data_IF_263752495615
#
_entry.id   IF_263752495615
#
_cell.length_a   1.000
_cell.length_b   1.000
_cell.length_c   1.000
_cell.angle_alpha   90.00
_cell.angle_beta   90.00
_cell.angle_gamma   90.00
#
_symmetry.space_group_name_H-M   'P 1'
#
loop_
_entity.id
_entity.type
_entity.pdbx_description
1 polymer ?
#
# COMPACT_ATOMS: atom_id res chain seq x y z
N UNK A 1 77.84 -0.57 -12.45
CA UNK A 1 78.11 0.43 -10.76
C UNK A 1 77.00 1.56 -11.02
N UNK A 2 75.78 0.99 -10.37
CA UNK A 2 74.92 2.12 -10.43
C UNK A 2 74.40 2.20 -8.84
N UNK A 3 74.49 3.62 -8.82
CA UNK A 3 73.80 3.60 -7.21
C UNK A 3 72.11 3.97 -7.11
N UNK A 4 71.91 3.42 -5.67
CA UNK A 4 70.05 3.79 -6.11
C UNK A 4 69.77 4.90 -5.20
N UNK A 5 68.74 5.31 -5.49
CA UNK A 5 67.93 6.65 -5.39
C UNK A 5 66.92 6.50 -4.19
N UNK A 6 67.07 7.35 -3.44
CA UNK A 6 66.16 7.08 -1.87
C UNK A 6 65.24 7.89 -2.34
N UNK A 7 64.35 7.90 -1.50
CA UNK A 7 62.61 8.19 -2.12
C UNK A 7 62.38 9.14 -0.92
N UNK A 8 62.28 10.43 -1.72
CA UNK A 8 60.99 11.60 -0.42
C UNK A 8 60.29 11.57 0.37
N UNK A 9 60.23 11.91 1.63
CA UNK A 9 58.77 11.88 2.51
C UNK A 9 58.35 12.81 1.95
N UNK A 10 56.56 12.64 1.72
CA UNK A 10 56.08 13.20 1.57
C UNK A 10 54.74 14.02 2.76
N UNK A 11 54.92 14.98 3.39
CA UNK A 11 53.89 15.76 3.73
C UNK A 11 52.85 15.20 4.60
N UNK A 12 53.30 15.18 5.94
CA UNK A 12 51.55 14.90 7.10
C UNK A 12 51.65 16.49 7.07
N UNK A 13 50.41 16.93 6.66
CA UNK A 13 49.44 17.81 7.90
C UNK A 13 47.85 18.21 7.01
N UNK A 14 47.02 18.10 6.99
CA UNK A 14 45.52 19.01 7.00
C UNK A 14 44.57 17.84 7.57
N UNK A 15 44.25 17.64 8.59
CA UNK A 15 43.23 17.00 9.53
C UNK A 15 42.01 17.60 9.88
N UNK A 16 40.88 18.45 9.46
CA UNK A 16 40.32 18.86 10.59
C UNK A 16 39.20 18.71 12.06
N UNK A 17 39.55 19.33 12.87
CA UNK A 17 39.03 19.02 14.36
C UNK A 17 37.76 18.46 14.38
N UNK A 18 37.94 17.10 14.87
CA UNK A 18 36.85 16.86 15.42
C UNK A 18 35.83 17.43 15.97
N UNK A 19 34.61 17.19 15.98
CA UNK A 19 33.46 18.19 16.56
C UNK A 19 33.36 16.46 17.36
N UNK A 20 33.25 17.46 19.10
CA UNK A 20 32.65 16.10 19.96
C UNK A 20 30.78 16.17 19.89
N UNK A 21 30.51 15.12 19.32
CA UNK A 21 29.14 14.91 19.71
C UNK A 21 28.18 14.41 20.81
N UNK A 22 27.56 15.05 20.95
CA UNK A 22 26.63 14.75 22.62
C UNK A 22 26.15 13.29 22.76
N UNK A 23 26.92 12.90 24.13
CA UNK A 23 26.71 11.87 24.72
C UNK A 23 25.18 11.34 24.73
N UNK A 24 25.29 10.10 24.29
CA UNK A 24 23.76 9.43 24.29
C UNK A 24 23.32 8.40 25.49
N UNK A 25 22.72 8.97 26.58
CA UNK A 25 22.68 8.72 27.77
C UNK A 25 21.91 7.27 27.54
N UNK A 26 22.17 6.17 28.37
CA UNK A 26 21.76 5.14 28.52
C UNK A 26 20.92 5.24 29.62
N UNK A 27 19.13 4.92 29.16
CA UNK A 27 18.03 4.89 30.21
C UNK A 27 18.03 3.48 30.56
N UNK A 28 18.21 2.67 31.50
CA UNK A 28 18.19 1.19 31.84
C UNK A 28 16.43 1.30 32.45
N UNK A 29 16.20 0.36 31.30
CA UNK A 29 14.98 -0.21 32.21
C UNK A 29 14.30 -0.85 32.96
N UNK A 30 14.02 -0.86 34.03
CA UNK A 30 13.65 -1.36 35.32
C UNK A 30 12.54 -1.94 34.83
N UNK A 31 12.22 -3.13 34.80
CA UNK A 31 10.83 -4.27 35.19
C UNK A 31 10.82 -4.26 36.25
N UNK A 32 8.90 -3.97 36.29
CA UNK A 32 8.95 -3.96 37.78
C UNK A 32 7.15 -4.81 37.19
N UNK A 33 6.83 -6.18 37.38
CA UNK A 33 6.50 -7.30 37.08
C UNK A 33 5.06 -7.01 37.87
N UNK A 34 3.55 -6.94 38.00
CA UNK A 34 2.68 -7.43 38.38
C UNK A 34 2.11 -7.08 40.14
N UNK A 35 0.72 -6.80 40.06
CA UNK A 35 -0.29 -7.86 40.60
C UNK A 35 -1.76 -6.60 40.51
N UNK A 36 -2.89 -7.31 40.11
CA UNK A 36 -3.99 -7.92 40.62
C UNK A 36 -5.20 -8.06 39.88
N UNK A 37 -5.79 -8.76 40.85
CA UNK A 37 -6.99 -9.90 39.87
C UNK A 37 -8.31 -9.43 39.73
N UNK A 38 -9.18 -10.14 39.65
CA UNK A 38 -10.57 -9.75 38.79
C UNK A 38 -11.93 -9.42 40.05
N UNK A 39 -12.64 -8.57 39.98
CA UNK A 39 -13.88 -8.88 40.47
C UNK A 39 -15.10 -7.71 39.00
N UNK A 40 -16.30 -8.33 39.39
CA UNK A 40 -16.87 -7.97 38.67
C UNK A 40 -18.29 -7.19 38.71
N UNK A 41 -19.25 -7.12 37.67
CA UNK A 41 -20.82 -6.59 37.69
C UNK A 41 -20.78 -5.16 36.88
N UNK A 42 -21.75 -5.53 36.12
CA UNK A 42 -23.21 -4.30 35.92
C UNK A 42 -23.01 -3.38 35.20
N UNK A 43 -24.14 -3.54 33.97
CA UNK A 43 -25.21 -2.98 33.31
C UNK A 43 -25.07 -1.44 34.27
N UNK A 44 -25.32 -0.56 32.96
CA UNK A 44 -26.01 0.75 33.00
C UNK A 44 -26.30 1.21 31.98
N UNK A 45 -27.27 1.61 31.51
CA UNK A 45 -27.10 2.33 29.94
C UNK A 45 -27.49 3.91 30.65
N UNK A 46 -26.85 4.78 30.19
CA UNK A 46 -27.57 6.35 30.27
C UNK A 46 -28.42 6.91 29.09
N UNK A 47 -29.70 7.50 29.62
CA UNK A 47 -30.38 7.61 28.36
C UNK A 47 -30.00 9.44 27.93
N UNK A 48 -30.75 9.08 27.15
CA UNK A 48 -30.86 10.49 26.17
C UNK A 48 -30.88 12.08 26.81
N UNK A 49 -29.93 12.86 26.45
CA UNK A 49 -29.83 14.19 27.23
C UNK A 49 -30.20 15.23 25.64
N UNK A 50 -31.08 15.83 26.11
CA UNK A 50 -31.65 16.98 25.68
C UNK A 50 -30.34 18.13 24.58
N UNK A 51 -30.64 17.87 22.97
CA UNK A 51 -29.99 19.23 22.07
C UNK A 51 -30.67 20.25 22.17
N UNK A 52 -30.35 21.43 22.88
CA UNK A 52 -30.86 22.79 21.83
C UNK A 52 -30.64 23.34 21.21
N UNK A 53 -31.77 24.06 20.58
CA UNK A 53 -31.98 24.19 19.12
C UNK A 53 -31.22 25.06 18.65
N UNK A 54 -30.30 24.93 17.47
CA UNK A 54 -29.43 25.33 16.85
C UNK A 54 -29.79 26.31 15.81
N UNK A 55 -29.43 27.67 16.02
CA UNK A 55 -29.84 29.03 15.43
C UNK A 55 -29.78 28.67 13.87
N UNK A 56 -30.63 28.74 13.00
CA UNK A 56 -31.35 28.77 11.43
C UNK A 56 -30.32 29.88 10.76
N UNK A 57 -29.74 29.40 9.54
CA UNK A 57 -29.07 30.26 8.71
C UNK A 57 -30.27 30.48 7.68
N UNK A 58 -30.37 31.53 7.06
CA UNK A 58 -31.49 31.84 6.15
C UNK A 58 -31.17 31.00 4.42
N UNK A 59 -32.48 30.21 4.27
CA UNK A 59 -32.97 29.23 3.52
C UNK A 59 -33.13 30.05 2.26
N UNK A 60 -32.22 30.73 1.59
CA UNK A 60 -32.79 31.61 0.15
C UNK A 60 -33.65 30.66 -0.74
N UNK A 61 -34.69 30.30 -0.86
CA UNK A 61 -35.49 30.04 -1.46
C UNK A 61 -35.49 30.10 -3.04
N UNK A 62 -34.93 28.85 -3.69
CA UNK A 62 -34.66 28.63 -5.11
C UNK A 62 -36.37 28.09 -5.67
N UNK A 63 -37.25 28.27 -6.16
CA UNK A 63 -38.60 28.69 -6.41
C UNK A 63 -38.58 27.49 -7.41
N UNK A 64 -38.88 26.39 -7.32
CA UNK A 64 -39.45 25.22 -8.60
C UNK A 64 -40.41 25.63 -9.46
N UNK A 65 -39.83 26.09 -10.91
CA UNK A 65 -40.80 26.49 -11.49
C UNK A 65 -41.31 25.56 -12.76
N UNK A 66 -42.03 24.42 -12.32
CA UNK A 66 -42.50 22.99 -13.43
C UNK A 66 -43.92 23.54 -13.59
N UNK A 67 -44.39 23.64 -14.55
CA UNK A 67 -45.36 23.65 -15.04
C UNK A 67 -45.55 24.51 -16.55
N UNK A 68 -45.37 24.14 -17.68
CA UNK A 68 -45.60 24.96 -19.27
C UNK A 68 -45.68 24.13 -19.75
N UNK A 69 -46.51 23.22 -20.84
CA UNK A 69 -46.36 22.49 -22.06
C UNK A 69 -46.10 23.78 -23.39
N UNK A 70 -45.08 23.66 -23.79
CA UNK A 70 -45.14 24.46 -25.44
C UNK A 70 -43.75 25.26 -25.37
N UNK A 71 -43.02 24.68 -26.31
CA UNK A 71 -41.75 25.70 -26.91
C UNK A 71 -40.61 24.38 -27.53
N UNK A 72 -41.12 24.08 -28.67
CA UNK A 72 -39.92 23.16 -29.51
C UNK A 72 -39.09 24.24 -30.06
N UNK A 73 -38.66 25.69 -29.67
CA UNK A 73 -37.69 26.59 -29.93
C UNK A 73 -36.80 27.00 -28.98
N UNK A 74 -36.26 26.24 -28.01
CA UNK A 74 -34.97 26.96 -26.86
C UNK A 74 -33.93 26.03 -26.97
N UNK A 75 -33.30 26.00 -28.38
CA UNK A 75 -32.76 24.38 -28.19
C UNK A 75 -31.00 24.75 -28.20
N UNK A 76 -30.97 26.22 -28.46
CA UNK A 76 -29.69 27.19 -28.85
C UNK A 76 -28.72 27.68 -28.08
N UNK A 77 -29.69 28.08 -26.54
CA UNK A 77 -29.43 29.42 -25.45
C UNK A 77 -29.19 29.55 -24.23
N UNK A 78 -29.97 28.34 -23.91
CA UNK A 78 -29.37 27.94 -22.50
C UNK A 78 -28.78 26.56 -21.62
N UNK A 79 -28.14 26.26 -22.66
CA UNK A 79 -26.73 25.14 -22.31
C UNK A 79 -25.85 26.03 -21.49
N UNK A 80 -25.60 27.20 -22.36
CA UNK A 80 -24.03 28.00 -22.07
C UNK A 80 -23.87 28.42 -20.42
N UNK A 81 -25.08 28.54 -19.71
CA UNK A 81 -25.66 29.43 -18.28
C UNK A 81 -25.08 28.06 -17.58
N UNK A 82 -25.85 27.27 -17.95
CA UNK A 82 -25.83 25.92 -16.94
C UNK A 82 -24.27 25.37 -17.02
N UNK A 83 -23.62 25.21 -18.17
CA UNK A 83 -22.09 24.70 -18.83
C UNK A 83 -21.35 25.77 -17.64
N UNK A 84 -21.29 27.19 -17.36
CA UNK A 84 -21.14 28.26 -17.03
C UNK A 84 -20.47 27.50 -15.48
N UNK A 85 -21.97 28.00 -14.74
CA UNK A 85 -21.73 27.01 -13.42
C UNK A 85 -20.89 25.62 -13.07
N UNK A 86 -21.49 24.58 -13.86
CA UNK A 86 -20.46 23.55 -13.97
C UNK A 86 -19.03 23.67 -13.80
N UNK A 87 -18.79 24.72 -14.62
CA UNK A 87 -16.89 24.63 -14.77
C UNK A 87 -16.49 25.52 -13.21
N UNK A 88 -17.55 26.60 -13.05
CA UNK A 88 -17.07 26.95 -12.01
C UNK A 88 -16.64 26.23 -10.75
N UNK A 89 -17.59 25.76 -10.72
CA UNK A 89 -17.90 24.07 -9.57
C UNK A 89 -16.48 23.29 -9.84
N UNK A 90 -16.60 22.83 -10.60
CA UNK A 90 -15.34 21.87 -10.59
C UNK A 90 -13.95 22.82 -10.68
N UNK A 91 -13.68 24.63 -10.51
CA UNK A 91 -12.79 24.79 -10.81
C UNK A 91 -12.69 24.98 -9.13
N UNK A 92 -13.45 25.19 -8.84
CA UNK A 92 -14.00 25.34 -7.13
C UNK A 92 -13.49 23.70 -6.27
N UNK A 93 -14.31 23.10 -6.72
CA UNK A 93 -13.93 21.88 -6.08
C UNK A 93 -12.37 21.24 -6.01
N UNK A 94 -12.25 21.39 -7.86
CA UNK A 94 -10.74 21.07 -8.00
C UNK A 94 -9.39 22.50 -6.89
N UNK A 95 -10.18 23.13 -6.49
CA UNK A 95 -9.28 24.30 -5.98
C UNK A 95 -9.36 24.55 -4.72
N UNK A 96 -10.35 23.28 -3.79
CA UNK A 96 -10.44 22.94 -2.62
C UNK A 96 -9.63 21.95 -2.04
N UNK A 97 -9.79 20.65 -2.84
CA UNK A 97 -9.25 19.76 -3.21
C UNK A 97 -7.67 19.69 -3.45
N UNK A 98 -6.94 20.45 -3.88
CA UNK A 98 -5.17 20.81 -4.37
C UNK A 98 -4.89 21.55 -2.96
N UNK A 99 -5.86 22.46 -2.14
CA UNK A 99 -5.38 23.30 -1.27
C UNK A 99 -5.33 22.12 0.05
N UNK A 100 -6.16 21.34 0.27
CA UNK A 100 -6.14 20.01 1.04
C UNK A 100 -5.24 19.27 1.19
N UNK A 101 -4.62 18.84 -0.28
CA UNK A 101 -3.60 17.79 -0.65
C UNK A 101 -2.21 18.63 -0.17
N UNK A 102 -2.23 19.91 -0.40
CA UNK A 102 -1.34 21.11 0.00
C UNK A 102 -0.78 20.96 1.29
N UNK A 103 -2.26 21.15 2.23
CA UNK A 103 -1.85 21.63 3.47
C UNK A 103 -2.24 20.44 4.28
N UNK A 104 -1.63 19.29 4.62
CA UNK A 104 -1.96 18.03 5.64
C UNK A 104 -1.49 18.30 6.61
N UNK A 105 -1.43 19.42 7.70
CA UNK A 105 -1.78 19.41 9.20
C UNK A 105 -2.36 18.28 9.65
N UNK A 106 -2.16 18.03 11.01
CA UNK A 106 -3.18 17.15 11.66
C UNK A 106 -4.54 17.43 11.94
N UNK A 107 -4.81 19.46 11.87
CA UNK A 107 -6.10 19.40 12.18
C UNK A 107 -6.88 19.56 10.68
N UNK A 108 -6.44 19.97 9.67
CA UNK A 108 -6.90 19.80 8.47
C UNK A 108 -6.90 18.24 7.82
N UNK A 109 -6.61 17.55 8.59
CA UNK A 109 -7.36 15.63 8.37
C UNK A 109 -8.67 15.49 9.06
N UNK A 110 -8.70 16.15 10.13
CA UNK A 110 -10.03 15.77 10.37
C UNK A 110 -11.44 16.38 9.95
N UNK A 111 -11.06 17.50 9.41
CA UNK A 111 -11.78 18.52 8.75
C UNK A 111 -11.99 18.06 6.99
N UNK A 112 -10.71 17.05 6.50
CA UNK A 112 -10.84 16.87 5.18
C UNK A 112 -12.48 16.19 4.79
N UNK A 113 -12.78 15.27 5.57
CA UNK A 113 -14.06 14.39 5.19
C UNK A 113 -14.86 15.39 4.75
N UNK A 114 -15.49 16.51 5.67
CA UNK A 114 -16.63 17.01 5.59
C UNK A 114 -16.58 18.43 4.20
N UNK A 115 -15.43 18.43 3.93
CA UNK A 115 -14.71 19.27 3.03
C UNK A 115 -15.31 18.40 1.33
N UNK A 116 -14.95 17.11 1.86
CA UNK A 116 -14.66 16.17 0.37
C UNK A 116 -16.34 16.03 0.25
N UNK A 117 -16.91 15.57 1.48
CA UNK A 117 -18.75 16.04 1.51
C UNK A 117 -19.12 16.97 0.47
N UNK A 118 -19.12 18.11 1.24
CA UNK A 118 -19.25 19.16 0.92
C UNK A 118 -19.05 19.21 -0.99
N UNK A 119 -18.16 18.78 -1.22
CA UNK A 119 -17.49 19.04 -2.84
C UNK A 119 -18.24 18.58 -3.27
N UNK A 120 -18.93 16.70 -2.83
CA UNK A 120 -19.01 15.91 -3.72
C UNK A 120 -21.28 16.10 -3.66
N UNK A 121 -21.67 16.99 -2.98
CA UNK A 121 -23.27 17.08 -2.70
C UNK A 121 -23.09 18.67 -4.09
N UNK A 122 -21.90 19.57 -4.21
CA UNK A 122 -22.17 20.10 -4.97
C UNK A 122 -22.07 19.35 -6.69
N UNK A 123 -20.96 19.06 -6.56
CA UNK A 123 -20.44 17.40 -7.50
C UNK A 123 -22.01 17.45 -7.99
N UNK A 124 -22.67 16.84 -7.40
CA UNK A 124 -23.93 16.03 -7.74
C UNK A 124 -24.93 17.11 -8.28
N UNK A 125 -25.30 18.45 -7.52
CA UNK A 125 -26.24 19.52 -7.61
C UNK A 125 -25.81 19.78 -9.18
N UNK A 126 -24.40 19.97 -9.75
CA UNK A 126 -24.20 20.03 -11.13
C UNK A 126 -24.00 19.28 -11.91
N UNK A 127 -24.39 17.77 -11.90
CA UNK A 127 -24.01 17.15 -12.41
C UNK A 127 -22.55 16.66 -12.86
N UNK A 128 -21.90 17.13 -11.84
CA UNK A 128 -20.27 16.93 -12.35
C UNK A 128 -20.00 15.11 -11.66
N UNK A 129 -19.43 13.92 -11.73
CA UNK A 129 -18.69 13.03 -11.40
C UNK A 129 -17.54 13.61 -10.66
N UNK A 130 -17.82 13.18 -9.33
CA UNK A 130 -16.76 13.55 -8.31
C UNK A 130 -15.36 12.44 -8.40
N UNK A 131 -16.07 11.08 -8.39
CA UNK A 131 -15.58 10.02 -9.04
C UNK A 131 -14.16 10.19 -9.75
N UNK A 132 -14.73 10.97 -10.88
CA UNK A 132 -13.89 10.92 -12.53
C UNK A 132 -13.03 12.43 -12.22
N UNK A 133 -13.50 13.23 -11.18
CA UNK A 133 -12.98 14.54 -11.40
C UNK A 133 -11.81 14.00 -10.47
N UNK A 134 -12.03 13.54 -9.43
CA UNK A 134 -10.56 12.74 -7.98
C UNK A 134 -9.62 12.55 -8.65
N UNK A 135 -10.23 11.76 -10.17
CA UNK A 135 -9.07 10.70 -10.96
C UNK A 135 -8.67 11.49 -11.73
N UNK A 136 -8.45 12.41 -12.39
CA UNK A 136 -7.65 13.60 -12.91
C UNK A 136 -6.30 14.15 -12.49
N UNK A 137 -5.41 13.65 -13.71
CA UNK A 137 -3.74 14.30 -13.34
C UNK A 137 -3.51 16.10 -13.40
N UNK A 138 -4.64 16.58 -12.53
CA UNK A 138 -4.72 18.06 -12.83
C UNK A 138 -3.48 18.77 -11.80
N UNK A 139 -2.88 18.14 -10.85
CA UNK A 139 -1.68 18.75 -10.09
C UNK A 139 -0.85 18.56 -10.39
N UNK A 140 0.41 19.49 -10.87
CA UNK A 140 1.78 19.33 -11.53
C UNK A 140 1.40 17.62 -12.61
N UNK A 141 0.48 17.46 -13.21
CA UNK A 141 0.47 15.91 -13.91
C UNK A 141 0.21 14.56 -12.85
N UNK A 142 -0.23 14.58 -11.83
CA UNK A 142 -0.89 13.37 -11.24
C UNK A 142 -1.88 13.96 -10.24
N UNK A 143 -2.63 12.82 -10.05
CA UNK A 143 -3.89 12.94 -9.00
C UNK A 143 -3.57 13.02 -7.87
N UNK A 144 -4.66 13.95 -7.32
CA UNK A 144 -4.60 14.22 -5.72
C UNK A 144 -4.20 13.25 -4.77
N UNK A 145 -4.84 11.36 -5.31
CA UNK A 145 -4.46 10.66 -4.29
C UNK A 145 -3.07 10.77 -4.33
N UNK A 146 -2.22 10.45 -5.64
CA UNK A 146 -0.63 10.29 -5.32
C UNK A 146 -0.28 11.69 -4.75
N UNK A 147 -0.23 12.80 -4.63
CA UNK A 147 -0.13 13.80 -4.22
C UNK A 147 -0.28 13.84 -2.50
N UNK A 148 -1.37 13.00 -2.23
CA UNK A 148 -1.83 13.23 -0.77
C UNK A 148 -1.32 12.26 -0.08
N UNK A 149 -0.68 10.90 -0.81
CA UNK A 149 0.57 10.17 -0.43
C UNK A 149 1.93 10.81 -0.09
N UNK A 150 2.02 11.46 -1.01
CA UNK A 150 4.07 11.81 -1.25
C UNK A 150 3.90 13.19 0.14
N UNK A 151 3.11 13.62 -0.39
CA UNK A 151 3.00 15.04 0.95
C UNK A 151 2.87 14.69 2.24
N UNK A 152 2.15 13.25 2.65
CA UNK A 152 1.92 12.95 4.17
C UNK A 152 2.91 12.57 4.95
N UNK A 153 3.06 13.73 5.91
CA UNK A 153 3.60 13.49 7.27
C UNK A 153 3.58 12.20 7.35
N UNK A 154 4.91 11.30 7.79
CA UNK A 154 5.42 10.03 8.10
C UNK A 154 5.00 10.06 9.81
N UNK A 155 3.97 9.53 10.26
CA UNK A 155 3.78 9.18 11.60
C UNK A 155 4.68 7.77 12.26
N UNK A 156 5.13 8.21 12.86
CA UNK A 156 6.38 7.00 13.59
C UNK A 156 5.44 5.63 13.88
N UNK A 157 3.68 6.37 14.81
CA UNK A 157 3.58 5.35 15.35
C UNK A 157 2.64 4.25 14.54
N UNK A 158 2.08 4.69 13.53
CA UNK A 158 1.54 3.85 12.64
C UNK A 158 2.30 2.63 12.28
N UNK A 159 3.80 2.41 12.05
CA UNK A 159 4.26 1.03 12.13
C UNK A 159 4.01 0.46 13.22
N UNK A 160 3.64 0.81 14.78
CA UNK A 160 3.48 -0.38 15.69
C UNK A 160 1.94 -0.83 15.73
N UNK A 161 1.25 0.22 14.80
CA UNK A 161 -0.13 -0.45 14.61
C UNK A 161 -0.30 -1.59 13.76
N UNK A 162 -1.01 -2.65 14.37
CA UNK A 162 -1.44 -3.87 13.48
C UNK A 162 -3.16 -3.78 12.47
N UNK A 163 -3.26 -2.37 13.11
CA UNK A 163 -4.56 -2.06 12.10
C UNK A 163 -4.58 -1.43 10.82
N UNK A 164 -4.65 -1.89 9.77
CA UNK A 164 -4.56 -1.15 8.28
C UNK A 164 -5.64 0.24 8.36
N UNK A 165 -5.40 1.05 9.25
CA UNK A 165 -6.13 2.18 9.12
C UNK A 165 -5.14 3.61 8.27
N UNK A 166 -6.22 3.86 6.89
CA UNK A 166 -5.44 4.34 6.65
C UNK A 166 -6.02 6.33 6.79
N UNK A 167 -4.93 6.74 6.68
CA UNK A 167 -4.87 8.49 7.25
C UNK A 167 -6.15 8.86 6.72
N UNK A 168 -7.15 9.73 7.42
CA UNK A 168 -8.27 10.15 6.93
C UNK A 168 -8.59 10.89 5.50
N UNK A 169 -7.38 11.58 5.14
CA UNK A 169 -7.61 11.92 3.83
C UNK A 169 -7.25 11.20 2.37
N UNK A 170 -6.41 10.27 2.40
CA UNK A 170 -6.09 9.22 1.75
C UNK A 170 -7.48 8.62 1.96
N UNK A 171 -8.24 7.79 2.71
CA UNK A 171 -9.19 7.08 3.12
C UNK A 171 -10.69 7.74 2.49
N UNK A 172 -10.42 8.93 2.70
CA UNK A 172 -11.88 10.01 1.95
C UNK A 172 -11.29 10.11 0.56
N UNK A 173 -10.56 10.41 -0.13
CA UNK A 173 -10.04 10.39 -1.48
C UNK A 173 -10.34 9.07 -2.10
N UNK A 174 -10.25 8.05 -1.64
CA UNK A 174 -10.24 7.00 -2.56
C UNK A 174 -12.15 6.29 -2.10
N UNK A 175 -12.73 6.40 -1.11
CA UNK A 175 -13.75 6.61 -0.98
C UNK A 175 -14.53 7.50 -2.00
N UNK A 176 -14.37 8.50 -1.99
CA UNK A 176 -15.37 9.94 -3.21
C UNK A 176 -14.76 9.07 -4.98
N UNK A 177 -13.46 8.55 -4.38
CA UNK A 177 -12.60 7.84 -6.04
C UNK A 177 -13.55 6.84 -6.68
N UNK A 178 -13.99 6.06 -5.53
CA UNK A 178 -14.65 4.85 -6.27
C UNK A 178 -15.88 4.82 -6.95
N UNK A 179 -15.58 3.94 -8.19
CA UNK A 179 -14.40 2.94 -8.53
C UNK A 179 -13.33 3.68 -9.24
N UNK A 180 -12.11 3.08 -8.44
CA UNK A 180 -11.00 3.53 -9.29
C UNK A 180 -10.57 2.76 -10.34
N UNK A 181 -10.12 4.23 -11.47
CA UNK A 181 -9.34 3.40 -12.83
C UNK A 181 -7.92 2.88 -12.44
N UNK A 182 -7.31 1.73 -13.14
CA UNK A 182 -6.25 1.46 -13.06
C UNK A 182 -5.07 2.35 -13.41
N UNK A 183 -5.13 3.47 -14.11
CA UNK A 183 -3.98 4.63 -13.99
C UNK A 183 -4.26 5.04 -12.62
N UNK A 184 -5.16 5.78 -11.87
CA UNK A 184 -4.85 6.05 -10.57
C UNK A 184 -4.61 4.99 -9.54
N UNK A 185 -4.80 3.95 -9.81
CA UNK A 185 -4.15 2.76 -8.56
C UNK A 185 -2.45 2.45 -9.06
N UNK A 186 -1.98 2.84 -10.23
CA UNK A 186 -0.79 2.72 -10.96
C UNK A 186 -0.27 4.11 -10.26
N UNK A 187 -0.87 5.24 -10.27
CA UNK A 187 -0.62 6.33 -10.03
C UNK A 187 0.02 6.57 -8.44
N UNK A 188 -0.89 5.74 -7.48
CA UNK A 188 -0.98 5.23 -6.16
C UNK A 188 0.06 4.65 -5.46
N UNK A 189 -0.05 3.63 -7.11
CA UNK A 189 1.31 2.93 -5.86
C UNK A 189 3.00 3.75 -6.56
N UNK A 190 3.19 4.00 -7.28
CA UNK A 190 4.26 4.71 -7.84
C UNK A 190 4.55 5.97 -6.68
N UNK A 191 3.32 6.84 -5.89
CA UNK A 191 3.53 7.48 -4.99
C UNK A 191 4.03 6.50 -3.82
N UNK A 192 3.55 5.79 -3.44
CA UNK A 192 3.91 4.54 -2.28
C UNK A 192 5.70 4.28 -2.63
N UNK A 193 6.15 4.13 -3.71
CA UNK A 193 7.43 3.56 -4.72
C UNK A 193 8.31 4.94 -4.03
N UNK A 194 8.09 6.00 -4.65
CA UNK A 194 8.77 7.40 -4.30
C UNK A 194 8.85 7.58 -2.72
N UNK A 195 7.98 7.27 -2.19
CA UNK A 195 8.27 7.50 -0.45
C UNK A 195 8.61 6.57 0.65
N UNK A 196 8.86 5.11 -0.75
CA UNK A 196 9.15 3.69 -0.30
C UNK A 196 8.55 3.20 0.99
N UNK A 197 7.24 3.54 1.45
CA UNK A 197 6.63 3.49 2.27
C UNK A 197 5.42 2.23 1.92
N UNK A 198 6.19 1.07 2.81
CA UNK A 198 6.26 -0.55 2.39
C UNK A 198 4.41 -0.71 3.58
N UNK A 199 4.09 0.04 4.79
CA UNK A 199 3.06 0.09 5.04
C UNK A 199 1.42 0.56 4.35
N UNK A 200 1.57 1.48 3.91
CA UNK A 200 0.92 2.22 3.48
C UNK A 200 0.22 1.66 2.06
N UNK A 201 1.59 1.02 1.65
CA UNK A 201 1.41 0.28 0.14
C UNK A 201 0.16 -0.88 0.35
N UNK A 202 0.51 -1.40 1.64
CA UNK A 202 -0.25 -2.77 1.98
C UNK A 202 -1.15 -2.11 2.72
N UNK A 203 -2.00 -1.32 3.73
CA UNK A 203 -2.57 -0.99 3.49
C UNK A 203 -4.01 -0.41 2.46
N UNK A 204 -3.20 -0.33 1.40
CA UNK A 204 -3.92 0.51 -0.23
C UNK A 204 -4.37 -0.38 -0.73
N UNK A 205 -3.79 -2.12 -0.68
CA UNK A 205 -3.66 -2.82 -1.53
C UNK A 205 -5.43 -3.18 -1.17
N UNK A 206 -5.97 -3.39 0.21
CA UNK A 206 -6.65 -3.21 0.23
C UNK A 206 -8.24 -3.06 -0.35
N UNK A 207 -8.01 -1.65 -0.67
CA UNK A 207 -9.06 -0.68 -1.84
C UNK A 207 -8.87 -0.67 -3.07
N UNK A 208 -7.50 -1.30 -3.73
CA UNK A 208 -6.91 -1.30 -4.93
C UNK A 208 -7.98 -3.19 -5.59
N UNK A 209 -8.71 -3.41 -4.79
CA UNK A 209 -9.17 -4.99 -4.96
C UNK A 209 -8.49 -6.08 -5.12
N UNK A 210 -7.03 -6.01 -4.67
CA UNK A 210 -6.49 -6.96 -4.72
C UNK A 210 -6.36 -8.39 -4.32
N UNK A 211 -7.49 -8.56 -3.29
CA UNK A 211 -8.32 -10.14 -3.57
C UNK A 211 -8.81 -9.91 -4.36
N UNK A 212 -8.78 -10.53 -6.10
CA UNK A 212 -9.10 -10.86 -6.93
C UNK A 212 -10.61 -10.93 -6.78
N UNK A 213 -11.98 -10.58 -7.81
CA UNK A 213 -13.08 -10.32 -7.30
C UNK A 213 -13.22 -12.13 -7.36
N UNK A 214 -12.72 -13.18 -8.33
CA UNK A 214 -12.88 -14.33 -8.28
C UNK A 214 -12.55 -15.11 -7.29
N UNK A 215 -11.10 -14.71 -6.35
CA UNK A 215 -10.67 -15.33 -5.13
C UNK A 215 -11.74 -15.24 -4.07
N UNK A 216 -12.42 -14.04 -3.76
CA UNK A 216 -13.67 -13.51 -3.12
C UNK A 216 -14.69 -14.33 -2.89
N UNK A 217 -14.86 -14.16 -4.66
CA UNK A 217 -16.49 -15.13 -4.96
C UNK A 217 -15.62 -16.56 -4.81
N UNK A 218 -15.11 -17.18 -5.10
CA UNK A 218 -14.43 -18.89 -5.01
C UNK A 218 -14.21 -19.38 -3.78
N UNK A 219 -13.36 -18.44 -2.73
CA UNK A 219 -13.00 -18.70 -1.67
C UNK A 219 -14.07 -18.93 -0.47
N UNK A 220 -14.95 -17.46 -0.78
CA UNK A 220 -15.78 -16.96 0.25
C UNK A 220 -15.58 -16.05 0.43
N UNK A 221 -16.48 -14.74 1.48
CA UNK A 221 -16.19 -13.62 1.95
C UNK A 221 -15.47 -13.43 2.54
N UNK A 222 -14.62 -14.11 3.54
CA UNK A 222 -13.74 -14.26 4.60
C UNK A 222 -12.69 -14.55 4.35
N UNK A 223 -11.76 -14.28 3.25
CA UNK A 223 -10.59 -14.67 3.30
C UNK A 223 -9.63 -13.35 3.72
N UNK A 224 -8.80 -13.85 5.03
CA UNK A 224 -7.68 -12.94 5.75
C UNK A 224 -6.75 -12.32 4.58
N UNK A 225 -6.57 -11.00 4.84
CA UNK A 225 -5.44 -10.31 4.17
C UNK A 225 -3.86 -10.80 3.98
N UNK A 226 -3.51 -11.21 3.32
CA UNK A 226 -1.85 -11.56 3.17
C UNK A 226 -1.53 -10.72 4.13
N UNK A 227 -0.37 -11.27 5.38
CA UNK A 227 0.46 -10.78 5.78
C UNK A 227 1.99 -10.53 5.62
N UNK A 228 2.55 -9.31 4.99
CA UNK A 228 3.66 -9.18 4.77
C UNK A 228 4.86 -8.28 5.72
N UNK A 229 5.38 -8.63 6.40
CA UNK A 229 6.58 -8.01 7.14
C UNK A 229 7.99 -7.78 6.40
N UNK A 230 8.55 -6.34 5.79
CA UNK A 230 10.04 -6.54 5.57
C UNK A 230 10.96 -6.17 6.53
N UNK A 231 11.75 -7.07 6.50
CA UNK A 231 12.74 -6.90 7.06
C UNK A 231 14.27 -6.15 6.28
N UNK A 232 14.32 -4.68 6.66
CA UNK A 232 15.18 -3.95 6.21
C UNK A 232 16.56 -3.56 7.15
N UNK A 233 17.54 -4.01 6.53
CA UNK A 233 18.88 -3.56 7.45
C UNK A 233 19.62 -2.40 7.22
N UNK A 234 20.01 -2.21 8.53
CA UNK A 234 20.56 -0.44 8.35
C UNK A 234 21.18 -0.03 7.05
N UNK A 235 21.93 -0.57 6.24
CA UNK A 235 22.49 -0.36 5.08
C UNK A 235 21.67 -0.59 3.75
N UNK A 236 22.15 0.06 2.54
CA UNK A 236 21.17 0.46 1.94
C UNK A 236 22.04 -0.45 0.55
N UNK A 237 22.97 -1.30 0.85
CA UNK A 237 23.41 -2.35 0.39
C UNK A 237 23.17 -3.70 0.96
N UNK A 238 22.97 -3.97 2.43
CA UNK A 238 22.52 -4.88 2.35
C UNK A 238 21.24 -5.91 2.24
N UNK A 239 21.30 -6.93 2.56
CA UNK A 239 20.41 -7.65 1.79
C UNK A 239 19.11 -7.69 2.87
N UNK A 240 18.08 -7.63 2.31
CA UNK A 240 16.74 -6.93 2.98
C UNK A 240 15.64 -8.67 2.99
N UNK A 241 14.93 -8.90 4.40
CA UNK A 241 14.07 -9.73 4.23
C UNK A 241 12.44 -9.90 3.82
N UNK A 242 11.80 -11.25 3.48
CA UNK A 242 10.30 -10.16 3.95
C UNK A 242 9.74 -11.96 4.07
N UNK A 243 9.08 -11.75 5.25
CA UNK A 243 8.59 -12.68 5.70
C UNK A 243 6.87 -12.18 5.63
N UNK A 244 6.43 -13.85 5.27
CA UNK A 244 4.67 -13.40 4.82
C UNK A 244 3.98 -14.42 5.35
N UNK A 245 2.88 -14.45 4.80
CA UNK A 245 1.51 -15.16 5.44
C UNK A 245 0.43 -15.41 4.51
N UNK A 246 0.23 -16.34 3.67
CA UNK A 246 -0.81 -16.54 2.82
C UNK A 246 -1.98 -17.64 3.11
N UNK A 247 -2.84 -16.95 3.67
CA UNK A 247 -4.14 -17.96 4.24
C UNK A 247 -4.81 -18.79 2.82
N UNK A 248 -5.17 -19.47 3.72
CA UNK A 248 -5.89 -20.81 2.23
C UNK A 248 -4.80 -21.01 1.04
N UNK A 249 -3.58 -21.01 1.39
CA UNK A 249 -2.94 -21.11 0.34
C UNK A 249 -3.57 -22.05 -1.04
N UNK A 250 -3.48 -23.03 -0.48
CA UNK A 250 -3.81 -24.22 -1.28
C UNK A 250 -5.50 -23.93 -2.10
N UNK A 251 -6.18 -23.52 -1.28
CA UNK A 251 -7.27 -23.62 -2.04
C UNK A 251 -7.17 -22.57 -3.27
N UNK A 252 -6.87 -21.21 -3.18
CA UNK A 252 -6.05 -20.30 -3.84
C UNK A 252 -5.21 -20.77 -4.93
N UNK A 253 -4.74 -21.98 -4.46
CA UNK A 253 -3.50 -22.14 -5.71
C UNK A 253 -4.79 -23.64 -6.93
N UNK A 254 -5.67 -24.27 -6.17
CA UNK A 254 -6.00 -25.45 -6.39
C UNK A 254 -7.22 -24.58 -7.35
N UNK A 255 -7.98 -23.56 -6.88
CA UNK A 255 -9.64 -22.68 -7.23
C UNK A 255 -9.04 -21.80 -8.54
N UNK A 256 -8.11 -20.54 -8.07
CA UNK A 256 -7.52 -19.59 -8.94
C UNK A 256 -6.39 -19.79 -9.80
N UNK A 257 -5.75 -20.85 -9.59
CA UNK A 257 -4.41 -21.14 -10.03
C UNK A 257 -2.87 -20.14 -9.53
N UNK A 258 -3.27 -19.47 -9.18
CA UNK A 258 -2.50 -18.16 -8.43
C UNK A 258 -2.68 -17.60 -7.20
N UNK A 259 -1.58 -17.57 -6.81
CA UNK A 259 -1.68 -16.69 -5.03
C UNK A 259 -0.44 -15.85 -5.68
N UNK A 260 -0.85 -13.82 -5.38
CA UNK A 260 -0.13 -13.02 -5.18
C UNK A 260 0.42 -12.12 -4.11
N UNK A 261 1.49 -11.71 -3.95
CA UNK A 261 2.21 -10.76 -2.78
C UNK A 261 2.78 -10.17 -3.65
N UNK A 262 2.93 -8.84 -2.92
CA UNK A 262 3.81 -7.56 -3.45
C UNK A 262 4.25 -6.18 -2.50
N UNK A 263 5.04 -5.95 -2.21
CA UNK A 263 5.98 -5.39 -1.44
C UNK A 263 6.77 -3.78 -2.06
N UNK A 264 7.33 -3.31 -1.20
CA UNK A 264 8.13 -2.21 -1.73
C UNK A 264 9.56 -2.79 -0.38
N UNK A 265 10.49 -2.40 -1.32
CA UNK A 265 11.83 -2.68 -0.42
C UNK A 265 12.84 -1.83 -1.49
N UNK A 266 14.18 -1.08 -1.19
CA UNK A 266 15.03 -0.57 -1.85
C UNK A 266 14.64 0.28 -3.29
N UNK A 267 13.73 0.85 -2.74
CA UNK A 267 12.65 1.82 -3.90
C UNK A 267 12.94 0.87 -5.02
N UNK A 268 12.23 -0.01 -4.91
CA UNK A 268 11.62 -1.46 -6.21
C UNK A 268 10.08 -1.72 -5.36
N UNK A 269 9.02 -1.97 -6.53
CA UNK A 269 8.28 -2.75 -6.14
C UNK A 269 8.34 -4.41 -6.71
N UNK A 270 8.00 -4.82 -5.73
CA UNK A 270 8.79 -6.86 -6.09
C UNK A 270 7.44 -7.36 -6.09
N UNK A 271 6.55 -8.23 -6.63
CA UNK A 271 5.84 -8.92 -6.91
C UNK A 271 6.79 -10.77 -6.23
N UNK A 272 6.03 -11.43 -5.82
CA UNK A 272 6.40 -12.89 -5.64
C UNK A 272 4.77 -13.38 -5.81
N UNK A 273 4.64 -14.13 -6.78
CA UNK A 273 3.77 -14.89 -7.27
C UNK A 273 3.73 -16.80 -7.34
N UNK A 274 2.85 -17.00 -6.85
CA UNK A 274 3.07 -18.67 -6.75
C UNK A 274 1.77 -18.88 -7.96
N UNK A 275 2.53 -19.82 -8.81
CA UNK A 275 1.45 -20.14 -9.72
C UNK A 275 1.33 -22.04 -9.85
N UNK A 276 0.40 -22.02 -10.53
CA UNK A 276 0.22 -23.35 -11.50
C UNK A 276 1.04 -23.54 -12.91
N UNK A 277 1.54 -24.24 -13.23
CA UNK A 277 2.61 -24.02 -14.12
C UNK A 277 1.81 -24.98 -15.10
N UNK A 278 1.66 -24.29 -16.48
CA UNK A 278 0.77 -24.27 -17.62
C UNK A 278 1.26 -24.94 -18.79
N UNK A 279 2.81 -25.83 -18.85
CA UNK A 279 3.80 -26.39 -19.50
C UNK A 279 4.46 -25.23 -19.86
N UNK A 280 4.51 -24.08 -19.67
CA UNK A 280 5.83 -22.78 -19.83
C UNK A 280 7.00 -23.26 -19.05
N UNK A 281 8.08 -22.52 -19.37
CA UNK A 281 9.19 -22.37 -18.85
C UNK A 281 9.87 -23.28 -18.16
N UNK A 282 9.93 -24.74 -18.81
CA UNK A 282 10.54 -25.64 -18.75
C UNK A 282 9.94 -26.79 -17.28
N UNK A 283 9.17 -25.92 -17.05
CA UNK A 283 8.28 -26.59 -15.92
C UNK A 283 7.28 -27.47 -16.02
N UNK A 284 6.83 -28.86 -15.54
CA UNK A 284 5.88 -29.72 -15.83
C UNK A 284 4.81 -29.35 -15.56
N UNK A 285 3.86 -29.59 -16.08
CA UNK A 285 1.77 -29.10 -16.52
C UNK A 285 1.75 -29.58 -15.14
N UNK A 286 1.05 -28.52 -14.43
CA UNK A 286 -0.01 -28.80 -13.31
C UNK A 286 0.84 -28.88 -12.01
N UNK A 287 2.36 -28.50 -12.14
CA UNK A 287 3.40 -28.45 -11.02
C UNK A 287 3.48 -27.05 -10.62
N UNK A 288 2.99 -26.79 -9.27
CA UNK A 288 3.51 -25.22 -8.82
C UNK A 288 4.20 -24.99 -8.73
N UNK A 289 4.92 -23.48 -9.01
CA UNK A 289 6.17 -22.66 -8.87
C UNK A 289 5.68 -21.53 -8.17
N UNK A 290 6.75 -20.86 -7.62
CA UNK A 290 6.99 -19.73 -7.59
C UNK A 290 7.96 -18.86 -8.43
N UNK A 291 7.59 -17.51 -8.48
CA UNK A 291 8.04 -16.35 -9.64
C UNK A 291 8.03 -15.27 -8.62
N UNK A 292 9.31 -14.90 -8.71
CA UNK A 292 10.04 -13.57 -8.39
C UNK A 292 10.16 -12.39 -9.63
N UNK A 293 9.47 -11.29 -9.50
CA UNK A 293 9.57 -10.08 -10.21
C UNK A 293 9.68 -8.85 -9.55
N UNK A 294 10.02 -7.97 -10.35
CA UNK A 294 9.74 -6.35 -10.49
C UNK A 294 7.86 -6.20 -11.08
N UNK A 295 7.24 -5.37 -10.51
CA UNK A 295 6.45 -4.40 -11.19
C UNK A 295 7.07 -3.28 -11.79
N UNK A 296 5.94 -2.60 -12.47
CA UNK A 296 6.51 -1.37 -12.90
C UNK A 296 7.13 -0.04 -12.45
N UNK A 297 7.63 0.38 -13.21
CA UNK A 297 8.18 1.76 -12.17
C UNK A 297 9.64 1.27 -11.56
N UNK A 298 9.41 -0.08 -11.11
CA UNK A 298 11.32 -0.17 -10.52
C UNK A 298 11.94 -0.33 -11.31
N UNK A 299 13.53 0.37 -11.16
CA UNK A 299 14.46 -0.01 -12.21
C UNK A 299 15.21 -1.34 -11.88
N UNK A 300 14.98 -1.89 -13.34
CA UNK A 300 15.98 -3.26 -13.76
C UNK A 300 17.08 -3.60 -12.28
N UNK A 301 16.63 -5.04 -12.22
CA UNK A 301 18.08 -5.68 -11.16
C UNK A 301 18.99 -6.39 -10.95
N UNK A 302 20.52 -6.78 -10.37
CA UNK A 302 20.50 -7.97 -10.74
C UNK A 302 20.32 -8.06 -9.25
N UNK A 303 19.49 -9.83 -9.02
CA UNK A 303 19.63 -9.90 -7.41
C UNK A 303 20.13 -11.63 -7.53
N UNK A 304 20.34 -11.86 -5.92
CA UNK A 304 20.47 -13.19 -5.77
C UNK A 304 19.55 -13.71 -4.26
N UNK A 305 18.40 -14.09 -4.84
CA UNK A 305 17.49 -14.76 -3.82
C UNK A 305 17.14 -15.81 -3.55
N UNK A 306 17.14 -16.20 -2.31
CA UNK A 306 16.65 -17.26 -1.44
C UNK A 306 15.35 -17.29 -0.64
N UNK A 307 14.56 -17.75 -1.31
CA UNK A 307 13.49 -18.16 -0.92
C UNK A 307 13.55 -19.66 0.02
N UNK A 308 13.22 -19.03 1.43
CA UNK A 308 12.94 -20.33 2.53
C UNK A 308 11.50 -20.68 2.72
N UNK A 309 11.45 -21.81 2.59
CA UNK A 309 9.92 -22.54 3.32
C UNK A 309 9.89 -23.22 4.36
N UNK A 310 9.28 -22.66 5.59
CA UNK A 310 9.64 -23.43 7.00
C UNK A 310 8.58 -24.08 7.41
N UNK A 311 9.25 -25.10 7.85
CA UNK A 311 8.72 -25.96 8.34
C UNK A 311 7.58 -25.95 10.18
N UNK A 312 6.09 -26.06 9.85
CA UNK A 312 5.35 -25.73 10.99
C UNK A 312 5.70 -26.76 11.56
N UNK A 313 6.77 -27.39 12.33
CA UNK A 313 6.21 -28.33 13.71
C UNK A 313 6.12 -27.98 14.70
N UNK A 314 4.79 -28.00 15.57
CA UNK A 314 4.57 -28.25 16.66
C UNK A 314 6.08 -27.37 17.85
N UNK A 315 5.55 -25.70 18.20
CA UNK A 315 6.16 -25.81 18.96
C UNK A 315 7.30 -26.19 19.75
N UNK A 316 8.10 -27.10 19.09
CA UNK A 316 9.25 -26.96 20.15
C UNK A 316 10.67 -27.44 19.70
N UNK A 317 10.74 -27.58 18.14
CA UNK A 317 11.81 -27.57 17.19
C UNK A 317 11.70 -26.74 16.25
N UNK A 318 12.35 -26.15 15.43
CA UNK A 318 12.38 -25.70 14.43
C UNK A 318 12.93 -26.71 12.93
N UNK A 319 12.26 -26.72 12.46
CA UNK A 319 11.38 -27.88 11.47
C UNK A 319 12.12 -27.54 10.42
N UNK A 320 12.46 -28.69 9.66
CA UNK A 320 13.61 -29.00 8.30
C UNK A 320 12.98 -27.46 6.92
N UNK A 321 13.78 -26.80 6.81
CA UNK A 321 13.55 -25.66 6.05
C UNK A 321 13.79 -26.20 4.74
N UNK A 322 13.09 -25.71 3.41
CA UNK A 322 13.60 -25.70 2.30
C UNK A 322 13.99 -24.65 1.61
N UNK A 323 15.24 -24.39 1.00
CA UNK A 323 15.64 -23.40 0.30
C UNK A 323 15.89 -23.57 -1.30
N UNK A 324 15.36 -22.76 -1.92
CA UNK A 324 15.47 -22.11 -3.18
C UNK A 324 15.97 -21.42 -3.30
N UNK A 325 16.72 -21.38 -4.45
CA UNK A 325 17.70 -20.18 -4.34
C UNK A 325 17.58 -19.87 -6.01
N UNK A 326 17.52 -18.65 -6.53
CA UNK A 326 17.35 -17.99 -7.43
C UNK A 326 18.36 -16.93 -8.05
N UNK A 327 18.45 -16.85 -9.18
CA UNK A 327 19.54 -15.28 -9.45
C UNK A 327 19.33 -15.04 -11.12
N UNK A 328 19.51 -14.06 -11.29
CA UNK A 328 19.23 -13.19 -12.14
C UNK A 328 18.92 -11.92 -12.48
N UNK A 329 19.11 -11.09 -13.42
CA UNK A 329 18.75 -9.95 -13.88
C UNK A 329 16.60 -9.84 -13.73
N UNK A 330 16.53 -9.26 -12.97
CA UNK A 330 15.13 -9.03 -12.99
C UNK A 330 14.86 -8.01 -13.50
N UNK A 331 13.65 -7.62 -14.99
CA UNK A 331 13.35 -6.30 -15.56
C UNK A 331 11.79 -6.14 -15.46
N UNK A 332 11.19 -4.79 -15.03
CA UNK A 332 10.30 -4.52 -14.89
C UNK A 332 8.82 -5.36 -16.22
N UNK A 333 7.71 -5.72 -15.51
CA UNK A 333 6.55 -6.86 -15.72
C UNK A 333 6.22 -6.40 -17.85
N UNK A 334 6.81 -5.10 -18.08
CA UNK A 334 6.61 -5.28 -19.81
C UNK A 334 7.68 -6.29 -20.19
N UNK A 335 8.09 -7.13 -19.85
CA UNK A 335 9.05 -7.89 -20.90
C UNK A 335 9.60 -9.40 -20.07
N UNK A 336 8.45 -9.73 -19.31
CA UNK A 336 8.16 -11.45 -19.16
C UNK A 336 9.29 -12.05 -18.27
N UNK A 337 10.38 -10.79 -17.86
CA UNK A 337 11.63 -11.31 -17.56
C UNK A 337 11.74 -11.96 -15.93
N UNK A 338 11.13 -13.02 -15.33
CA UNK A 338 11.18 -13.34 -14.18
C UNK A 338 12.03 -14.29 -13.74
N UNK A 339 12.27 -14.79 -12.60
CA UNK A 339 12.84 -15.83 -12.06
C UNK A 339 12.02 -16.96 -11.78
N UNK A 340 11.99 -17.87 -11.65
CA UNK A 340 10.79 -19.06 -11.48
C UNK A 340 11.46 -20.40 -10.88
N UNK A 341 11.40 -21.20 -9.57
CA UNK A 341 11.11 -22.57 -9.37
C UNK A 341 10.23 -22.80 -9.08
N UNK A 342 10.40 -24.22 -9.25
CA UNK A 342 9.47 -25.42 -8.95
C UNK A 342 9.07 -25.25 -7.53
N UNK A 343 7.62 -25.85 -7.15
CA UNK A 343 8.08 -25.18 -5.63
C UNK A 343 7.95 -27.43 -5.03
N UNK A 344 8.73 -27.38 -3.75
CA UNK A 344 8.14 -28.88 -3.80
C UNK A 344 6.86 -29.60 -3.65
N UNK A 345 6.92 -30.87 -3.75
CA UNK A 345 5.49 -31.46 -4.21
C UNK A 345 4.60 -31.56 -3.31
N UNK A 346 5.40 -31.43 -1.72
CA UNK A 346 4.79 -31.57 -0.98
C UNK A 346 4.06 -30.41 -0.32
N UNK A 347 4.26 -29.33 -0.59
CA UNK A 347 3.12 -27.92 -0.62
C UNK A 347 1.81 -28.33 -0.90
N UNK A 348 1.73 -29.56 -1.93
CA UNK A 348 0.69 -29.39 -2.74
C UNK A 348 -0.88 -30.43 -2.04
N UNK A 349 0.08 -31.05 -0.86
CA UNK A 349 -1.09 -31.93 -0.63
C UNK A 349 -1.60 -31.62 1.06
N UNK A 350 -3.03 -31.39 1.45
CA UNK A 350 -3.39 -31.17 2.44
C UNK A 350 -2.92 -31.08 3.93
N UNK A 351 -1.78 -31.92 4.16
CA UNK A 351 -1.54 -31.85 5.50
C UNK A 351 0.37 -31.51 4.97
N UNK A 352 0.51 -30.53 4.31
CA UNK A 352 2.29 -30.32 4.03
C UNK A 352 2.56 -29.68 5.43
N UNK A 353 4.08 -29.93 5.75
CA UNK A 353 4.34 -29.85 6.80
C UNK A 353 4.86 -28.10 6.58
N UNK A 354 5.04 -27.59 5.47
CA UNK A 354 4.99 -26.04 5.05
C UNK A 354 3.56 -25.32 5.21
N UNK A 355 2.48 -25.79 5.91
CA UNK A 355 1.19 -25.27 5.56
C UNK A 355 1.06 -24.88 7.24
N UNK A 356 0.43 -23.96 7.80
CA UNK A 356 -0.49 -24.21 9.35
C UNK A 356 -1.74 -25.45 9.32
N UNK A 357 -2.36 -25.33 10.39
CA UNK A 357 -3.44 -26.33 10.19
C UNK A 357 -4.89 -25.48 9.52
N UNK A 358 -4.53 -24.30 9.35
CA UNK A 358 -5.59 -23.60 8.86
C UNK A 358 -4.91 -23.40 7.05
N UNK A 359 -4.26 -23.79 6.80
CA UNK A 359 -3.52 -23.87 5.48
C UNK A 359 -3.00 -22.37 4.90
N UNK A 360 -2.52 -21.92 6.10
CA UNK A 360 -1.91 -20.82 5.72
C UNK A 360 -0.25 -20.90 5.32
N UNK A 361 0.65 -20.72 4.37
CA UNK A 361 1.35 -21.01 4.02
C UNK A 361 2.51 -19.70 4.51
N UNK A 362 3.27 -20.01 5.13
CA UNK A 362 4.42 -19.15 5.80
C UNK A 362 5.87 -19.19 5.03
N UNK A 363 6.25 -18.30 4.70
CA UNK A 363 7.79 -18.45 4.02
C UNK A 363 8.67 -16.81 4.24
N UNK A 364 9.94 -17.17 4.22
CA UNK A 364 10.70 -16.12 4.00
C UNK A 364 11.53 -15.89 2.52
N UNK A 365 11.67 -14.78 1.78
CA UNK A 365 12.36 -14.63 1.32
C UNK A 365 13.58 -13.56 1.17
N UNK A 366 15.20 -14.06 1.44
CA UNK A 366 15.83 -12.98 1.38
C UNK A 366 16.59 -12.38 -0.10
N UNK A 367 16.67 -11.08 0.06
CA UNK A 367 16.76 -10.64 -1.75
C UNK A 367 18.53 -9.92 -1.45
N UNK A 368 19.43 -10.64 -1.99
CA UNK A 368 21.12 -9.76 -2.24
C UNK A 368 20.64 -8.90 -3.74
N UNK A 369 20.72 -7.67 -3.74
CA UNK A 369 21.00 -6.73 -5.00
C UNK A 369 21.99 -6.46 -5.03
N UNK A 370 22.73 -7.08 -6.26
CA UNK A 370 24.08 -7.29 -6.60
C UNK A 370 24.27 -6.01 -7.89
N UNK A 371 25.25 -4.72 -7.77
CA UNK A 371 25.60 -3.68 -8.57
C UNK A 371 26.11 -4.53 -9.71
#
# INVERSE_FOLDING_TARGET
>A
MIVPSDPKPSDAADAPPAYDGPSNGQATIAEKRARRAPGPTSSTLPSASSIRPRQQVPKSGWRSLQDGVGGILADVGLGSAQQRAAQEVRKTVTGLVHDLVRDQTLDSNVSCVGILESCSEACATHSINMSSLLQQPYIEGHTPLYWAIVKRPTDESEAASEAFELPPLIGALLTYSAPLKHTTIREARLACLHICDQWLYQSLRLYFGALVDKDRLLLGVDVPPDKITVGIAARHDAPFTVDFEIPDFQKRMRVSRDANISFISHARMWKIQFFVANGDYKLMDGHWAVRLGLRENSPSTNVAATYILEETISDTTPGESVKLELSGNLVPEENDYHMHIALPDAVQYPRSPFLTADGTLCGKLTVQITK
#
